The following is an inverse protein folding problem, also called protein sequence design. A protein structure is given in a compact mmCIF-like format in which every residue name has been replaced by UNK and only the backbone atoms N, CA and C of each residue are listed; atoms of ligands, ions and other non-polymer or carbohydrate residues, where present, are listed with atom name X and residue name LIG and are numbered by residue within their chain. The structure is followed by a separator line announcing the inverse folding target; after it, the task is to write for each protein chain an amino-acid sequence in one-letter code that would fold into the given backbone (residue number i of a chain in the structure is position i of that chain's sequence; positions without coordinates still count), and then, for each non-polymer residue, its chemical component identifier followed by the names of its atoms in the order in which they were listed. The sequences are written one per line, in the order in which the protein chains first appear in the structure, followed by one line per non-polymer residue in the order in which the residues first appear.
data_IF_401588328216
#
_entry.id   IF_401588328216
#
_cell.length_a   1.000
_cell.length_b   1.000
_cell.length_c   1.000
_cell.angle_alpha   90.00
_cell.angle_beta   90.00
_cell.angle_gamma   90.00
#
_symmetry.space_group_name_H-M   'P 1'
#
loop_
_entity.id
_entity.type
_entity.pdbx_description
1 polymer ?
#
# COMPACT_ATOMS: atom_id res chain seq x y z
N UNK A 1 20.83 -17.56 13.51
CA UNK A 1 19.64 -17.81 13.28
C UNK A 1 19.17 -16.56 12.82
N UNK A 2 19.88 -15.57 11.68
CA UNK A 2 19.02 -14.08 11.40
C UNK A 2 18.52 -14.03 9.99
N UNK A 3 16.94 -13.93 10.59
CA UNK A 3 15.89 -13.66 9.76
C UNK A 3 15.05 -13.83 10.44
N UNK A 4 14.36 -12.25 11.12
CA UNK A 4 13.46 -11.97 11.87
C UNK A 4 12.68 -10.71 12.05
N UNK A 5 13.55 -9.82 11.12
CA UNK A 5 13.19 -8.41 11.14
C UNK A 5 12.27 -7.89 10.14
N UNK A 6 12.17 -8.57 8.81
CA UNK A 6 11.35 -8.33 7.93
C UNK A 6 9.65 -8.94 8.12
N UNK A 7 9.85 -9.91 8.44
CA UNK A 7 8.17 -10.32 9.20
C UNK A 7 7.22 -9.17 10.26
N UNK A 8 8.35 -9.07 10.93
CA UNK A 8 7.66 -7.76 11.90
C UNK A 8 6.63 -6.34 11.86
N UNK A 9 7.49 -5.57 10.30
CA UNK A 9 6.91 -4.58 9.91
C UNK A 9 5.82 -5.21 8.84
N UNK A 10 6.23 -6.08 8.16
CA UNK A 10 4.72 -6.87 7.41
C UNK A 10 3.31 -6.77 7.77
N UNK A 11 3.58 -7.43 9.56
CA UNK A 11 2.22 -7.69 10.24
C UNK A 11 1.75 -6.88 10.86
N UNK A 12 2.96 -5.93 11.39
CA UNK A 12 1.99 -5.11 11.83
C UNK A 12 1.17 -4.04 10.72
N UNK A 13 1.62 -3.85 9.79
CA UNK A 13 1.00 -3.38 8.24
C UNK A 13 -0.55 -4.19 7.85
N UNK A 14 0.07 -5.39 7.74
CA UNK A 14 -1.30 -5.97 7.68
C UNK A 14 -2.37 -5.88 8.88
N UNK A 15 -1.65 -5.96 10.15
CA UNK A 15 -2.83 -5.29 11.16
C UNK A 15 -3.44 -4.09 11.24
N UNK A 16 -2.88 -3.47 11.03
CA UNK A 16 -3.76 -1.99 10.38
C UNK A 16 -4.41 -1.95 9.55
N UNK A 17 -4.19 -2.78 8.57
CA UNK A 17 -5.24 -2.97 7.45
C UNK A 17 -6.21 -3.61 7.84
N UNK A 18 -6.07 -4.36 8.65
CA UNK A 18 -7.28 -5.43 9.00
C UNK A 18 -8.38 -4.52 9.46
N UNK A 19 -7.82 -4.07 10.72
CA UNK A 19 -8.96 -3.28 11.46
C UNK A 19 -9.33 -1.86 10.33
N UNK A 20 -9.46 -1.56 9.33
CA UNK A 20 -10.10 -1.08 7.89
C UNK A 20 -10.58 -1.77 7.19
N UNK A 21 -11.07 -3.16 7.62
CA UNK A 21 -11.74 -3.71 6.83
C UNK A 21 -13.24 -4.10 7.32
N UNK A 22 -14.03 -4.60 6.93
CA UNK A 22 -15.74 -4.84 6.72
C UNK A 22 -15.19 -6.55 7.61
N UNK A 23 -14.79 -7.56 7.09
CA UNK A 23 -14.55 -8.68 7.79
C UNK A 23 -12.80 -8.76 7.37
N UNK A 24 -12.25 -8.41 8.90
CA UNK A 24 -10.70 -8.63 8.76
C UNK A 24 -10.13 -10.38 8.53
N UNK A 25 -10.97 -11.54 9.30
CA UNK A 25 -10.71 -12.44 8.83
C UNK A 25 -11.10 -12.98 7.44
N UNK A 26 -11.39 -12.49 6.50
CA UNK A 26 -11.49 -13.02 5.02
C UNK A 26 -10.34 -12.11 4.49
N UNK A 27 -9.49 -11.63 5.20
CA UNK A 27 -8.14 -10.95 4.08
C UNK A 27 -7.73 -11.90 3.90
N UNK A 28 -6.98 -11.54 2.44
CA UNK A 28 -6.26 -12.51 1.40
C UNK A 28 -5.13 -11.44 1.35
N UNK A 29 -3.97 -11.76 0.81
CA UNK A 29 -2.71 -10.98 0.92
C UNK A 29 -2.13 -11.24 -0.25
N UNK A 30 -1.44 -10.56 -1.19
CA UNK A 30 -0.82 -10.80 -2.21
C UNK A 30 0.32 -9.37 -2.39
N UNK A 31 1.34 -9.57 -3.07
CA UNK A 31 2.25 -8.84 -3.38
C UNK A 31 2.85 -7.35 -2.16
N UNK A 32 2.98 -8.14 -1.10
CA UNK A 32 3.44 -7.69 0.21
C UNK A 32 5.10 -7.74 0.51
N UNK A 33 5.36 -6.10 0.43
CA UNK A 33 7.02 -5.78 0.22
C UNK A 33 6.87 -5.02 1.46
N UNK A 34 7.82 -5.07 2.13
CA UNK A 34 8.82 -4.32 3.20
C UNK A 34 9.66 -3.66 2.58
N UNK A 35 9.52 -1.95 2.33
CA UNK A 35 10.43 -1.27 1.16
C UNK A 35 11.04 -0.49 2.35
N UNK A 36 11.00 0.16 3.14
CA UNK A 36 12.20 0.87 4.61
C UNK A 36 11.36 -0.04 5.80
N UNK A 37 12.01 -0.19 7.03
CA UNK A 37 10.96 -0.39 8.19
C UNK A 37 10.18 0.06 8.59
N UNK A 38 10.17 1.10 7.94
CA UNK A 38 8.46 1.70 8.24
C UNK A 38 7.40 2.07 6.91
N UNK A 39 7.82 1.69 5.73
CA UNK A 39 6.96 1.73 5.04
C UNK A 39 7.11 0.03 4.29
N UNK A 40 5.62 0.01 3.99
CA UNK A 40 4.90 -1.69 3.61
C UNK A 40 3.81 -1.33 2.56
N UNK A 41 4.15 -2.05 1.63
CA UNK A 41 3.24 -2.04 0.33
C UNK A 41 2.94 -3.60 -0.17
N UNK A 42 1.20 -3.35 -0.27
CA UNK A 42 1.03 -4.60 -0.75
C UNK A 42 -0.80 -4.31 -1.63
N UNK A 43 -0.95 -5.72 -1.63
CA UNK A 43 -2.22 -6.11 -1.92
C UNK A 43 -3.42 -6.73 -0.94
N UNK A 44 -4.75 -5.91 -0.45
CA UNK A 44 -5.57 -6.56 0.52
C UNK A 44 -7.11 -7.18 -1.03
N UNK A 45 -7.74 -8.25 -0.26
CA UNK A 45 -8.66 -8.81 -0.66
C UNK A 45 -9.57 -8.81 0.19
N UNK A 46 -10.78 -8.74 0.45
CA UNK A 46 -11.41 -8.94 1.80
C UNK A 46 -13.13 -8.90 1.41
N UNK A 47 -13.84 -9.61 2.21
CA UNK A 47 -15.58 -9.68 1.77
C UNK A 47 -15.95 -8.37 2.28
N UNK A 48 -16.33 -7.74 1.65
CA UNK A 48 -17.84 -6.82 1.77
C UNK A 48 -18.75 -6.93 2.12
N UNK A 49 -19.59 -5.90 2.66
CA UNK A 49 -21.19 -6.13 3.99
C UNK A 49 -21.78 -7.32 2.97
N UNK A 50 -21.45 -7.31 1.98
CA UNK A 50 -22.45 -8.66 1.05
C UNK A 50 -22.19 -10.20 1.42
N UNK A 51 -20.76 -10.03 1.81
CA UNK A 51 -19.88 -11.38 1.90
C UNK A 51 -19.32 -11.33 0.41
N UNK A 52 -18.97 -11.01 -0.31
CA UNK A 52 -18.74 -11.37 -1.41
C UNK A 52 -16.91 -10.48 -1.39
N UNK A 53 -16.00 -10.74 -2.59
CA UNK A 53 -14.53 -10.10 -2.53
C UNK A 53 -14.75 -9.37 -3.79
N UNK A 54 -14.91 -8.22 -3.59
CA UNK A 54 -14.65 -7.12 -4.77
C UNK A 54 -13.25 -7.24 -5.78
N UNK A 55 -12.56 -7.26 -5.42
CA UNK A 55 -10.98 -7.31 -5.85
C UNK A 55 -9.96 -7.65 -5.14
N UNK A 56 -8.98 -7.17 -5.42
CA UNK A 56 -7.88 -6.78 -4.62
C UNK A 56 -7.72 -5.11 -5.09
N UNK A 57 -7.56 -4.79 -3.41
CA UNK A 57 -7.24 -3.25 -3.26
C UNK A 57 -5.73 -3.11 -2.89
N UNK A 58 -5.12 -1.17 -2.83
CA UNK A 58 -3.67 -1.97 -2.81
C UNK A 58 -3.75 -1.20 -1.50
N UNK A 59 -2.64 -1.32 -0.57
CA UNK A 59 -2.47 -0.37 0.67
C UNK A 59 -0.72 -0.17 0.40
N UNK A 60 -0.82 0.97 1.52
CA UNK A 60 0.61 1.37 1.58
C UNK A 60 0.83 2.03 3.10
N UNK A 61 1.62 1.28 4.03
CA UNK A 61 1.41 1.48 5.35
C UNK A 61 2.81 2.43 5.54
N UNK A 62 2.64 3.60 6.30
CA UNK A 62 3.94 4.21 6.12
C UNK A 62 3.83 5.24 8.26
N UNK A 63 4.71 5.00 8.85
CA UNK A 63 4.98 5.70 10.16
C UNK A 63 3.93 4.97 10.77
N UNK A 64 3.09 3.66 10.67
CA UNK A 64 1.96 3.02 11.34
C UNK A 64 0.86 3.95 10.73
N UNK A 65 0.66 4.81 9.83
CA UNK A 65 -0.40 5.05 8.92
C UNK A 65 -0.73 4.77 7.80
N UNK A 66 -2.09 4.56 7.72
CA UNK A 66 -2.70 3.33 6.76
C UNK A 66 -3.25 4.31 5.30
N UNK A 67 -2.68 4.07 4.30
CA UNK A 67 -3.49 4.39 2.97
C UNK A 67 -4.32 3.28 2.28
N UNK A 68 -5.43 3.55 1.82
CA UNK A 68 -5.97 2.43 1.05
C UNK A 68 -6.40 3.43 -0.22
N UNK A 69 -6.31 2.22 -1.70
CA UNK A 69 -6.89 2.51 -2.65
C UNK A 69 -8.51 2.38 -2.88
N UNK A 70 -9.49 3.53 -2.41
CA UNK A 70 -10.60 2.78 -2.38
C UNK A 70 -11.31 2.95 -4.00
N UNK A 71 -10.54 4.34 -4.57
CA UNK A 71 -10.56 4.23 -5.87
C UNK A 71 -9.46 4.36 -6.66
N UNK A 72 -9.72 4.06 -8.13
CA UNK A 72 -8.64 3.68 -9.45
C UNK A 72 -7.39 4.78 -9.45
N UNK A 73 -7.77 6.11 -8.86
CA UNK A 73 -6.81 7.21 -8.48
C UNK A 73 -5.98 7.10 -7.30
N UNK A 74 -6.17 6.39 -6.37
CA UNK A 74 -6.04 6.34 -5.35
C UNK A 74 -4.98 5.01 -4.88
N UNK A 75 -5.54 4.09 -5.89
CA UNK A 75 -4.97 2.82 -6.10
C UNK A 75 -3.73 3.10 -6.96
N UNK A 76 -3.83 3.83 -7.95
CA UNK A 76 -2.53 4.50 -8.92
C UNK A 76 -1.35 5.27 -7.92
N UNK A 77 -1.90 6.26 -7.09
CA UNK A 77 -0.87 6.89 -6.50
C UNK A 77 -0.37 6.09 -5.42
N UNK A 78 -0.84 5.00 -4.95
CA UNK A 78 -0.43 4.12 -3.93
C UNK A 78 1.22 2.94 -5.00
N UNK A 79 0.35 2.81 -5.84
CA UNK A 79 0.89 1.77 -7.22
C UNK A 79 2.19 2.74 -7.36
N UNK A 80 2.20 4.07 -7.56
CA UNK A 80 3.63 5.21 -8.18
C UNK A 80 4.29 5.04 -6.49
N UNK A 81 3.46 5.89 -5.52
CA UNK A 81 4.76 5.81 -4.69
C UNK A 81 5.35 4.61 -3.90
N UNK A 82 4.97 3.44 -4.17
CA UNK A 82 5.41 1.89 -4.22
C UNK A 82 6.51 1.91 -4.49
N UNK A 83 6.24 1.68 -6.18
CA UNK A 83 7.10 1.65 -6.97
C UNK A 83 8.44 2.53 -6.87
N UNK A 84 8.27 3.81 -6.67
CA UNK A 84 9.33 5.08 -6.60
C UNK A 84 9.92 5.21 -5.26
N UNK A 85 9.16 4.39 -4.37
CA UNK A 85 10.22 4.36 -2.85
C UNK A 85 11.24 3.01 -2.98
N UNK A 86 10.68 1.72 -3.79
CA UNK A 86 11.47 0.89 -4.11
C UNK A 86 12.45 0.85 -5.03
N UNK A 87 12.76 2.10 -5.58
CA UNK A 87 14.22 2.22 -7.11
C UNK A 87 13.35 1.74 -8.18
N UNK A 88 12.16 1.21 -8.43
CA UNK A 88 11.31 1.60 -9.69
C UNK A 88 11.16 2.55 -10.28
N UNK A 89 11.61 3.38 -10.33
CA UNK A 89 11.67 4.73 -11.25
C UNK A 89 10.50 5.11 -12.54
N UNK A 90 11.03 3.57 -13.24
CA UNK A 90 10.18 3.54 -14.52
C UNK A 90 8.62 3.16 -14.69
N UNK A 91 7.81 3.45 -13.76
CA UNK A 91 6.40 2.76 -13.55
C UNK A 91 5.95 4.17 -13.86
N UNK A 92 5.75 5.35 -13.24
CA UNK A 92 5.17 6.75 -13.35
C UNK A 92 4.55 6.79 -14.63
N UNK A 93 5.31 7.22 -15.43
CA UNK A 93 5.22 7.32 -17.05
C UNK A 93 4.08 6.41 -17.78
N UNK A 94 4.84 4.91 -17.47
CA UNK A 94 3.77 3.90 -18.17
C UNK A 94 2.16 3.89 -17.78
N UNK A 95 1.47 4.51 -16.62
CA UNK A 95 0.58 4.94 -16.27
C UNK A 95 -0.04 6.60 -16.63
N UNK A 96 0.68 7.27 -17.45
CA UNK A 96 0.57 8.74 -17.79
C UNK A 96 0.49 9.79 -16.67
N UNK A 97 0.97 9.41 -15.50
CA UNK A 97 1.00 10.04 -14.62
C UNK A 97 2.63 11.26 -14.71
N UNK A 98 2.52 12.41 -14.72
CA UNK A 98 4.08 13.27 -15.18
C UNK A 98 5.21 13.10 -13.59
N UNK A 99 5.88 13.20 -13.70
CA UNK A 99 6.98 13.34 -12.57
C UNK A 99 6.17 14.08 -11.41
N UNK A 100 5.72 15.02 -11.76
CA UNK A 100 4.85 15.85 -11.11
C UNK A 100 4.17 15.52 -10.07
N UNK A 101 2.52 15.51 -11.27
CA UNK A 101 1.97 14.69 -10.73
C UNK A 101 1.91 13.66 -9.39
N UNK A 102 3.24 12.56 -9.69
CA UNK A 102 3.36 11.27 -9.28
C UNK A 102 3.73 11.74 -7.40
N UNK A 103 4.66 12.90 -7.63
CA UNK A 103 5.09 13.37 -6.76
C UNK A 103 3.96 14.48 -5.39
N UNK A 104 3.20 15.41 -6.27
CA UNK A 104 2.05 15.76 -5.64
C UNK A 104 0.86 14.19 -5.16
N UNK A 105 1.23 13.67 -6.08
CA UNK A 105 0.20 12.24 -5.29
C UNK A 105 0.49 11.59 -4.45
N UNK A 106 2.15 11.83 -4.16
CA UNK A 106 2.34 11.27 -2.89
C UNK A 106 2.89 12.09 -2.10
N UNK A 107 3.06 13.37 -2.08
CA UNK A 107 2.47 15.09 -1.50
C UNK A 107 1.40 15.07 -0.37
N UNK A 108 0.08 14.80 -1.93
CA UNK A 108 -0.86 15.37 -0.80
C UNK A 108 -1.72 14.22 0.27
N UNK A 109 -0.74 13.17 -0.06
CA UNK A 109 -1.03 12.03 1.24
C UNK A 109 -0.34 12.73 3.03
N UNK A 110 0.30 14.03 2.68
CA UNK A 110 1.23 14.45 3.52
C UNK A 110 2.45 14.05 3.93
N UNK A 111 3.08 14.13 2.71
CA UNK A 111 4.32 13.85 2.79
C UNK A 111 5.40 14.71 2.56
N UNK A 112 5.52 15.34 3.89
CA UNK A 112 7.45 15.77 3.98
C UNK A 112 8.05 14.53 3.89
N UNK A 113 8.64 14.42 2.78
CA UNK A 113 10.07 14.20 3.15
C UNK A 113 10.93 14.67 4.09
N UNK A 114 11.91 14.11 4.93
CA UNK A 114 12.85 14.73 4.99
C UNK A 114 14.22 15.12 3.89
#
# INVERSE_FOLDING_TARGET
MMLLLAGCHAQEAKEKVRQALKDPASAQWRNVNVIYSNVVCGEVNAKNSMGGYAGFQRFLVRNGRLYLGNDSTESAAIFVCCAQIDGLEKHGERYGYSKQGVADACDALQWTLP
#
